data_IF_423867634771
#
_entry.id   IF_423867634771
#
_cell.length_a   1.000
_cell.length_b   1.000
_cell.length_c   1.000
_cell.angle_alpha   90.00
_cell.angle_beta   90.00
_cell.angle_gamma   90.00
#
_symmetry.space_group_name_H-M   'P 1'
#
loop_
_entity.id
_entity.type
_entity.pdbx_description
1 polymer ?
#
# COMPACT_ATOMS: atom_id res chain seq x y z
N UNK A 1 -13.66 -15.67 21.28
CA UNK A 1 -13.76 -14.45 20.72
C UNK A 1 -12.02 -14.21 20.46
N UNK A 2 -11.75 -14.24 19.30
CA UNK A 2 -10.02 -14.22 18.84
C UNK A 2 -9.72 -12.62 19.32
N UNK A 3 -8.44 -12.93 20.13
CA UNK A 3 -7.79 -11.82 20.72
C UNK A 3 -7.24 -11.10 19.96
N UNK A 4 -6.91 -9.84 20.33
CA UNK A 4 -5.99 -8.37 19.64
C UNK A 4 -4.42 -9.46 19.70
N UNK A 5 -3.63 -9.12 18.48
CA UNK A 5 -2.24 -9.99 18.79
C UNK A 5 -2.18 -11.56 19.01
N UNK A 6 -3.17 -12.06 18.87
CA UNK A 6 -2.98 -13.64 18.91
C UNK A 6 -2.28 -14.63 18.35
N UNK A 7 -1.91 -13.82 17.27
CA UNK A 7 -0.53 -14.56 16.23
C UNK A 7 0.56 -13.96 16.65
N UNK A 8 1.76 -14.57 16.69
CA UNK A 8 2.59 -14.20 16.78
C UNK A 8 3.81 -13.58 15.39
N UNK A 9 4.10 -12.49 15.71
CA UNK A 9 5.02 -12.10 14.31
C UNK A 9 6.55 -12.55 14.64
N UNK A 10 6.76 -13.01 15.26
CA UNK A 10 8.11 -13.28 15.19
C UNK A 10 8.57 -14.32 13.89
N UNK A 11 7.88 -14.96 13.44
CA UNK A 11 7.98 -16.26 12.83
C UNK A 11 7.55 -15.55 11.06
N UNK A 12 8.00 -16.06 10.39
CA UNK A 12 7.18 -16.06 8.98
C UNK A 12 5.41 -16.70 8.84
N UNK A 13 4.73 -16.04 8.44
CA UNK A 13 3.70 -16.37 7.86
C UNK A 13 3.11 -17.10 6.61
N UNK A 14 3.25 -18.29 6.39
CA UNK A 14 2.78 -19.06 5.29
C UNK A 14 1.08 -19.03 4.86
N UNK A 15 0.62 -18.56 4.23
CA UNK A 15 -1.11 -18.64 3.82
C UNK A 15 -0.85 -19.99 2.75
N UNK A 16 -0.79 -21.28 3.17
CA UNK A 16 -0.91 -21.88 2.17
C UNK A 16 -1.82 -22.03 1.31
N UNK A 17 -1.72 -22.31 -0.40
CA UNK A 17 -2.97 -22.75 -1.22
C UNK A 17 -3.85 -23.78 -0.71
N UNK A 18 -5.18 -22.87 -0.86
CA UNK A 18 -6.74 -23.55 -0.57
C UNK A 18 -6.82 -22.95 1.34
N UNK A 19 -5.65 -22.57 2.00
CA UNK A 19 -5.86 -21.76 3.48
C UNK A 19 -6.53 -20.60 3.08
N UNK A 20 -7.40 -20.78 4.47
CA UNK A 20 -7.64 -19.04 5.04
C UNK A 20 -7.58 -18.99 6.23
N UNK A 21 -6.83 -17.36 6.09
CA UNK A 21 -6.23 -16.71 7.53
C UNK A 21 -7.37 -16.06 8.42
N UNK A 22 -8.34 -16.20 8.31
CA UNK A 22 -9.59 -15.00 9.25
C UNK A 22 -8.84 -14.71 10.32
N UNK A 23 -8.51 -13.35 10.76
CA UNK A 23 -8.52 -12.04 11.70
C UNK A 23 -9.72 -12.07 12.48
N UNK A 24 -11.13 -12.40 12.15
CA UNK A 24 -12.38 -12.37 12.62
C UNK A 24 -12.62 -10.39 12.99
N UNK A 25 -11.70 -10.28 12.03
CA UNK A 25 -12.21 -8.29 12.71
C UNK A 25 -11.28 -8.16 13.98
N UNK A 26 -10.31 -8.47 14.17
CA UNK A 26 -9.14 -8.06 15.21
C UNK A 26 -8.36 -7.45 14.84
N UNK A 27 -7.51 -6.91 15.63
CA UNK A 27 -5.55 -6.16 15.10
C UNK A 27 -4.77 -7.43 15.34
N UNK A 28 -4.06 -8.05 14.43
CA UNK A 28 -3.25 -8.46 14.67
C UNK A 28 -1.70 -8.18 13.43
N UNK A 29 -0.56 -9.01 14.19
CA UNK A 29 0.79 -8.71 13.69
C UNK A 29 1.06 -9.96 13.06
N UNK A 30 1.58 -10.05 11.98
CA UNK A 30 2.38 -11.34 11.56
C UNK A 30 3.79 -11.14 11.11
N UNK A 31 4.59 -12.02 10.58
CA UNK A 31 5.93 -11.28 10.51
C UNK A 31 5.46 -11.85 8.68
N UNK A 32 7.16 -12.16 8.12
CA UNK A 32 6.91 -11.99 6.10
C UNK A 32 5.90 -13.26 6.24
N UNK A 33 5.37 -12.43 5.04
CA UNK A 33 3.90 -13.16 4.89
C UNK A 33 4.25 -13.70 3.02
N UNK A 34 4.22 -15.00 3.14
CA UNK A 34 3.87 -15.75 1.83
C UNK A 34 3.04 -16.61 1.63
N UNK A 35 3.28 -17.09 0.42
CA UNK A 35 1.89 -18.73 0.23
C UNK A 35 0.93 -17.40 -1.22
N UNK A 36 -0.30 -18.72 -1.13
CA UNK A 36 -1.20 -18.26 -2.29
C UNK A 36 -2.53 -18.75 -1.34
N UNK A 37 -2.65 -18.98 -0.18
CA UNK A 37 -4.58 -18.78 0.51
C UNK A 37 -4.75 -17.29 0.57
N UNK A 38 -5.88 -17.53 0.98
CA UNK A 38 -6.51 -15.91 1.32
C UNK A 38 -6.59 -15.45 2.98
N UNK A 39 -6.76 -14.19 2.80
CA UNK A 39 -6.42 -13.66 4.35
C UNK A 39 -8.07 -12.72 4.15
N UNK A 40 -8.70 -13.10 5.03
CA UNK A 40 -9.90 -12.35 5.68
C UNK A 40 -9.73 -11.53 6.68
N UNK A 41 -9.78 -10.36 6.28
CA UNK A 41 -9.64 -8.89 7.42
C UNK A 41 -11.29 -9.02 8.96
N UNK A 42 -11.96 -9.85 8.14
CA UNK A 42 -13.13 -9.48 9.22
C UNK A 42 -13.90 -8.23 8.57
N UNK A 43 -15.37 -7.99 9.73
CA UNK A 43 -15.66 -6.81 9.59
C UNK A 43 -15.59 -5.93 10.52
N UNK A 44 -15.33 -4.74 9.86
CA UNK A 44 -15.33 -3.53 11.77
C UNK A 44 -13.51 -2.99 11.28
N UNK A 45 -13.29 -3.33 12.77
CA UNK A 45 -11.85 -2.46 13.01
C UNK A 45 -11.29 -3.49 12.62
N UNK A 46 -10.84 -4.51 11.92
CA UNK A 46 -9.55 -5.45 11.67
C UNK A 46 -8.33 -4.87 11.02
N UNK A 47 -7.50 -5.59 11.49
CA UNK A 47 -6.42 -4.39 11.05
C UNK A 47 -5.16 -5.90 10.60
N UNK A 48 -4.84 -5.67 9.76
CA UNK A 48 -3.55 -6.46 9.53
C UNK A 48 -2.32 -5.97 9.71
N UNK A 49 -1.51 -5.67 10.36
CA UNK A 49 0.26 -5.77 10.08
C UNK A 49 0.95 -7.30 9.75
N UNK A 50 1.73 -6.57 8.96
CA UNK A 50 2.50 -7.30 8.39
C UNK A 50 3.88 -7.45 8.40
N UNK A 51 4.10 -7.74 9.33
CA UNK A 51 6.13 -7.07 9.86
C UNK A 51 6.81 -7.51 9.06
N UNK A 52 7.11 -6.88 8.09
CA UNK A 52 8.06 -8.09 6.61
C UNK A 52 9.24 -7.89 6.95
N UNK A 53 10.19 -9.06 6.99
CA UNK A 53 11.38 -8.83 7.34
C UNK A 53 12.82 -9.10 6.33
N UNK A 54 11.95 -10.15 4.94
CA UNK A 54 13.14 -10.39 4.00
C UNK A 54 12.01 -10.39 2.53
N UNK A 55 12.50 -10.68 1.83
CA UNK A 55 11.51 -10.54 0.61
C UNK A 55 10.21 -12.09 0.27
N UNK A 56 9.22 -11.78 0.08
CA UNK A 56 8.58 -12.43 -0.57
C UNK A 56 7.61 -11.55 -1.56
N UNK A 57 7.20 -12.97 -2.41
CA UNK A 57 5.74 -12.72 -3.15
C UNK A 57 4.06 -13.56 -2.38
N UNK A 58 3.54 -12.39 -2.41
CA UNK A 58 2.06 -13.34 -2.26
C UNK A 58 1.28 -12.85 -3.06
N UNK A 59 0.12 -14.21 -3.17
CA UNK A 59 -0.61 -14.58 -4.76
C UNK A 59 -2.10 -15.02 -3.69
N UNK A 60 -2.11 -14.45 -2.40
CA UNK A 60 -4.12 -14.81 -1.58
C UNK A 60 -4.25 -13.10 -2.23
N UNK A 61 -5.40 -13.62 -2.27
CA UNK A 61 -6.48 -12.34 -1.44
C UNK A 61 -6.42 -12.13 -0.48
N UNK A 62 -6.36 -10.48 -0.04
CA UNK A 62 -6.69 -10.27 1.23
C UNK A 62 -8.07 -9.04 1.24
N UNK A 63 -8.90 -9.83 1.88
CA UNK A 63 -10.02 -9.18 1.49
C UNK A 63 -10.53 -8.58 3.13
N UNK A 64 -12.21 -8.48 3.18
CA UNK A 64 -13.09 -7.87 4.23
C UNK A 64 -12.85 -6.44 4.05
N UNK A 65 -13.37 -5.54 5.25
CA UNK A 65 -13.42 -4.39 5.75
C UNK A 65 -12.54 -3.87 6.65
N UNK A 66 -11.60 -4.51 7.02
CA UNK A 66 -10.02 -4.45 7.62
C UNK A 66 -9.09 -3.37 6.82
N UNK A 67 -8.16 -2.68 7.81
CA UNK A 67 -7.30 -1.92 7.07
C UNK A 67 -5.92 -2.90 7.36
N UNK A 68 -5.24 -2.59 6.29
CA UNK A 68 -3.78 -3.36 5.76
C UNK A 68 -2.36 -2.45 6.20
N UNK A 69 -1.98 -2.63 6.84
CA UNK A 69 -0.31 -2.13 6.86
C UNK A 69 0.98 -3.31 6.89
N UNK A 70 1.82 -2.80 6.12
CA UNK A 70 3.40 -3.13 5.85
C UNK A 70 4.35 -2.58 6.32
N UNK A 71 4.69 -3.03 7.18
CA UNK A 71 6.01 -2.48 8.31
C UNK A 71 6.91 -3.60 7.88
N UNK A 72 8.28 -3.11 8.76
CA UNK A 72 9.49 -3.94 8.84
C UNK A 72 9.92 -4.00 7.33
N UNK A 73 11.78 -3.95 7.00
CA UNK A 73 12.05 -3.29 6.59
C UNK A 73 12.34 -4.65 5.05
N UNK A 74 12.05 -5.59 4.98
CA UNK A 74 11.59 -6.82 4.09
C UNK A 74 10.74 -6.01 2.93
N UNK A 75 10.96 -6.93 1.86
CA UNK A 75 10.07 -6.43 0.84
C UNK A 75 8.51 -7.10 0.07
N UNK A 76 7.28 -6.61 0.23
CA UNK A 76 6.77 -7.06 0.11
C UNK A 76 5.69 -7.61 -1.81
N UNK A 77 5.90 -8.53 -2.04
CA UNK A 77 5.03 -8.52 -3.42
C UNK A 77 4.14 -8.61 -3.77
N UNK A 78 2.72 -7.97 -3.70
CA UNK A 78 1.39 -8.53 -4.02
C UNK A 78 1.27 -8.70 -5.71
N UNK A 79 0.72 -10.32 -5.61
CA UNK A 79 0.29 -10.97 -7.14
C UNK A 79 -0.92 -11.18 -7.44
N UNK A 80 -1.99 -10.90 -6.25
CA UNK A 80 -3.54 -10.70 -6.86
C UNK A 80 -3.88 -9.55 -6.53
N UNK A 81 -5.10 -9.26 -7.04
CA UNK A 81 -6.08 -8.04 -6.46
C UNK A 81 -6.73 -8.46 -5.25
N UNK A 82 -6.03 -7.70 -4.28
CA UNK A 82 -6.85 -7.55 -2.82
C UNK A 82 -8.49 -6.84 -3.19
N UNK A 83 -9.08 -7.32 -1.84
CA UNK A 83 -10.58 -6.75 -1.90
C UNK A 83 -11.02 -5.85 -0.66
N UNK A 84 -9.60 -5.68 0.20
CA UNK A 84 -10.57 -5.15 1.24
C UNK A 84 -10.60 -3.49 1.21
N UNK A 85 -11.78 -3.37 1.69
CA UNK A 85 -11.91 -1.90 1.86
C UNK A 85 -11.30 -0.91 2.75
N UNK A 86 -10.70 -1.59 3.72
CA UNK A 86 -10.04 -0.33 4.61
C UNK A 86 -8.79 0.27 4.27
N UNK A 87 -7.90 1.34 4.70
CA UNK A 87 -6.57 2.04 4.32
C UNK A 87 -5.81 1.21 4.35
N UNK A 88 -4.81 1.47 3.28
CA UNK A 88 -3.27 0.79 3.13
C UNK A 88 -2.53 1.35 3.61
N UNK A 89 -1.50 1.31 4.52
CA UNK A 89 -0.64 1.78 5.37
C UNK A 89 1.27 1.16 4.81
N UNK A 90 1.80 1.86 4.29
CA UNK A 90 3.02 1.23 4.40
C UNK A 90 3.64 1.96 5.59
N UNK A 91 4.47 1.46 6.28
CA UNK A 91 5.06 1.38 7.95
C UNK A 91 6.40 1.41 7.88
N UNK A 92 6.81 0.55 6.48
CA UNK A 92 8.46 0.30 6.72
C UNK A 92 8.45 -0.58 5.26
N UNK A 93 9.84 -0.35 5.07
CA UNK A 93 10.24 -1.45 3.53
C UNK A 93 9.63 -0.66 2.28
N UNK A 94 9.13 -2.01 1.64
CA UNK A 94 8.78 -1.60 0.07
C UNK A 94 7.24 -2.77 -0.05
N UNK A 95 6.52 -2.04 -0.85
CA UNK A 95 5.38 -2.93 -1.49
C UNK A 95 6.27 -2.85 -2.87
N UNK A 96 5.94 -4.10 -3.76
CA UNK A 96 6.03 -4.22 -5.03
C UNK A 96 5.07 -4.24 -5.68
N UNK A 97 4.25 -4.12 -6.26
CA UNK A 97 2.89 -4.10 -7.23
C UNK A 97 2.81 -4.81 -8.37
N UNK A 98 2.66 -6.06 -8.56
CA UNK A 98 3.17 -7.50 -9.48
C UNK A 98 2.10 -7.30 -10.67
N UNK A 99 0.87 -6.99 -10.23
CA UNK A 99 -0.37 -6.55 -11.00
C UNK A 99 -1.31 -5.75 -10.66
N UNK A 100 -1.38 -5.33 -11.99
CA UNK A 100 -2.38 -3.88 -11.70
C UNK A 100 -3.27 -4.34 -10.64
N UNK A 101 -3.80 -2.99 -9.86
CA UNK A 101 -4.65 -2.89 -9.06
C UNK A 101 -4.57 -4.05 -7.65
N UNK A 102 -3.16 -4.72 -7.68
CA UNK A 102 -2.80 -5.09 -6.58
C UNK A 102 -3.47 -4.96 -5.07
N UNK A 103 -3.26 -3.87 -4.82
CA UNK A 103 -4.08 -2.76 -3.63
C UNK A 103 -5.52 -2.68 -4.27
N UNK A 104 -6.35 -2.32 -3.63
CA UNK A 104 -7.58 -1.86 -3.79
C UNK A 104 -7.60 -0.54 -4.34
N UNK A 105 -8.64 -0.36 -5.18
CA UNK A 105 -8.62 1.15 -5.67
C UNK A 105 -9.25 2.21 -5.39
N UNK A 106 -10.03 1.38 -4.52
CA UNK A 106 -11.30 2.46 -3.44
C UNK A 106 -10.53 2.88 -2.23
N UNK A 107 -9.04 1.96 -1.71
CA UNK A 107 -8.41 2.31 -0.53
C UNK A 107 -7.51 3.69 -0.58
N UNK A 108 -7.42 4.51 0.55
CA UNK A 108 -6.97 5.53 0.81
C UNK A 108 -5.54 4.87 0.68
N UNK A 109 -3.87 5.50 0.09
CA UNK A 109 -2.48 4.80 0.61
C UNK A 109 -1.69 6.22 1.61
N UNK A 110 -1.64 5.38 2.61
CA UNK A 110 -0.90 6.49 3.38
C UNK A 110 0.84 5.93 4.04
N UNK A 111 1.78 6.73 4.14
CA UNK A 111 2.94 6.68 3.78
C UNK A 111 3.77 7.23 5.75
N UNK A 112 3.62 6.22 6.53
CA UNK A 112 4.11 6.74 8.09
C UNK A 112 5.33 5.77 8.67
N UNK A 113 5.96 5.79 9.82
CA UNK A 113 7.27 6.02 10.18
C UNK A 113 8.24 6.37 9.70
N UNK A 114 9.49 6.09 10.34
CA UNK A 114 10.56 6.83 10.19
C UNK A 114 11.70 6.17 9.31
N UNK A 115 11.37 4.95 8.78
CA UNK A 115 12.48 3.79 8.02
C UNK A 115 12.09 4.45 6.40
N UNK A 116 12.87 4.08 5.56
CA UNK A 116 12.59 3.71 4.14
C UNK A 116 11.26 3.39 4.05
N UNK A 117 11.06 3.70 2.83
CA UNK A 117 9.44 3.30 2.38
C UNK A 117 9.16 3.41 0.77
N UNK A 118 8.97 2.31 0.52
CA UNK A 118 9.16 1.82 -1.50
C UNK A 118 7.66 1.81 -1.52
N UNK A 119 6.87 1.88 -2.80
CA UNK A 119 5.90 1.41 -3.26
C UNK A 119 6.77 1.66 -4.41
N UNK A 120 6.93 0.39 -4.93
CA UNK A 120 7.22 0.28 -6.91
C UNK A 120 6.17 -0.75 -8.20
N UNK A 121 5.96 0.34 -8.25
CA UNK A 121 5.29 -0.64 -9.91
C UNK A 121 6.34 -1.14 -10.62
N UNK A 122 5.93 -2.48 -10.97
CA UNK A 122 6.56 -3.20 -11.83
C UNK A 122 6.07 -2.86 -13.63
N UNK A 123 6.18 -3.48 -14.54
CA UNK A 123 5.77 -3.51 -15.86
C UNK A 123 4.48 -3.25 -16.25
N UNK A 124 3.80 -2.46 -17.07
CA UNK A 124 3.18 -1.99 -17.21
C UNK A 124 1.73 -2.54 -16.53
N UNK A 125 1.93 -1.70 -15.15
CA UNK A 125 1.15 -1.99 -14.36
C UNK A 125 0.40 -0.24 -13.76
N UNK A 126 -0.83 -0.31 -14.17
CA UNK A 126 -2.10 0.81 -13.39
C UNK A 126 -2.63 0.19 -12.47
N UNK A 127 -2.42 1.22 -11.45
CA UNK A 127 -2.92 1.12 -9.58
C UNK A 127 -3.41 2.49 -9.35
N UNK A 128 -5.17 2.29 -8.93
CA UNK A 128 -5.77 3.51 -8.46
C UNK A 128 -5.54 3.48 -6.94
N UNK A 129 -5.69 5.08 -6.46
CA UNK A 129 -6.17 5.09 -4.87
C UNK A 129 -7.24 6.00 -4.70
N UNK A 130 -7.42 6.54 -3.77
CA UNK A 130 -8.53 7.10 -3.40
C UNK A 130 -8.11 8.48 -2.69
N UNK A 131 -7.10 8.58 -2.10
CA UNK A 131 -6.21 9.25 -1.86
C UNK A 131 -4.64 9.25 -1.34
N UNK A 132 -3.72 9.91 -1.35
CA UNK A 132 -2.26 9.74 -1.00
C UNK A 132 -1.73 10.52 0.57
N UNK A 133 -1.25 9.95 1.36
CA UNK A 133 -0.81 10.84 2.36
C UNK A 133 0.24 10.23 3.19
N UNK A 134 0.92 11.30 3.44
CA UNK A 134 2.85 10.75 4.26
C UNK A 134 2.70 11.81 5.44
N UNK A 135 3.27 11.23 6.62
CA UNK A 135 3.60 12.28 7.53
C UNK A 135 5.11 13.09 7.06
N UNK A 136 5.15 14.12 8.03
CA UNK A 136 5.49 15.60 7.75
C UNK A 136 7.03 15.29 8.21
N UNK A 137 8.16 15.58 7.56
CA UNK A 137 9.47 15.50 8.50
C UNK A 137 10.21 14.03 8.28
N UNK A 138 9.45 13.65 7.68
CA UNK A 138 9.86 11.92 7.07
C UNK A 138 10.85 11.99 6.00
N UNK A 139 11.77 11.65 5.68
CA UNK A 139 12.88 11.24 4.92
C UNK A 139 12.95 9.53 4.02
N UNK A 140 13.11 9.19 2.76
CA UNK A 140 13.05 8.03 2.34
C UNK A 140 11.66 7.53 1.61
N UNK A 141 10.91 8.15 1.68
CA UNK A 141 9.72 7.71 1.31
C UNK A 141 9.32 8.10 -0.22
N UNK A 142 9.29 7.14 -1.20
CA UNK A 142 9.13 7.30 -2.92
C UNK A 142 8.05 6.17 -3.15
N UNK A 143 7.15 6.87 -4.56
CA UNK A 143 6.59 6.07 -5.15
C UNK A 143 7.59 5.57 -6.47
N UNK A 144 7.82 4.63 -6.81
CA UNK A 144 9.11 4.37 -8.12
C UNK A 144 8.11 3.72 -9.12
N UNK A 145 8.17 4.17 -10.57
CA UNK A 145 7.81 3.13 -11.34
C UNK A 145 8.10 3.20 -12.75
N UNK A 146 8.27 3.12 -13.87
CA UNK A 146 8.96 3.16 -15.07
C UNK A 146 7.87 3.06 -16.14
N UNK A 147 8.44 3.13 -17.56
CA UNK A 147 7.47 3.18 -18.64
C UNK A 147 6.50 3.47 -18.35
N UNK A 148 5.39 2.59 -19.34
CA UNK A 148 3.55 3.14 -19.04
C UNK A 148 3.33 2.74 -17.91
N UNK A 149 3.59 2.70 -16.93
CA UNK A 149 3.15 2.08 -15.68
C UNK A 149 2.50 3.54 -15.54
N UNK A 150 1.10 3.47 -14.49
CA UNK A 150 0.26 4.57 -14.33
C UNK A 150 -0.20 3.99 -12.74
N UNK A 151 0.34 5.09 -12.14
CA UNK A 151 -0.36 5.95 -10.50
C UNK A 151 -1.35 6.56 -11.02
N UNK A 152 -3.08 6.14 -10.57
CA UNK A 152 -3.93 7.53 -11.03
C UNK A 152 -4.59 7.47 -9.29
N UNK A 153 -4.67 8.97 -9.11
CA UNK A 153 -5.40 9.51 -7.86
C UNK A 153 -6.43 9.96 -7.59
N UNK A 154 -7.45 9.16 -7.22
CA UNK A 154 -8.82 8.97 -7.45
C UNK A 154 -9.32 10.61 -6.32
N UNK A 155 -8.30 11.67 -5.62
CA UNK A 155 -8.91 12.23 -4.72
C UNK A 155 -9.66 13.46 -4.68
N UNK A 156 -10.61 13.01 -3.84
CA UNK A 156 -11.71 14.24 -3.58
C UNK A 156 -11.19 15.36 -2.74
N UNK A 157 -10.59 14.86 -1.19
CA UNK A 157 -9.94 16.11 -0.27
C UNK A 157 -8.53 16.21 -0.65
N UNK A 158 -8.16 17.39 -0.10
CA UNK A 158 -6.49 17.87 -0.98
C UNK A 158 -5.82 17.09 0.54
N UNK A 159 -4.53 17.02 0.31
CA UNK A 159 -3.67 16.30 0.93
C UNK A 159 -2.12 16.88 0.81
N UNK A 160 -1.23 16.44 1.47
CA UNK A 160 0.13 16.60 1.47
C UNK A 160 0.82 15.10 1.26
N UNK A 161 1.77 15.15 0.59
CA UNK A 161 2.66 14.21 0.57
C UNK A 161 3.96 14.42 0.81
N UNK A 162 4.87 14.10 1.39
CA UNK A 162 6.65 14.47 1.67
C UNK A 162 7.33 13.24 1.11
N UNK A 163 6.97 12.79 -0.07
CA UNK A 163 7.70 11.79 -0.47
C UNK A 163 7.99 12.29 -2.47
N UNK A 164 9.29 11.40 -2.46
CA UNK A 164 9.41 11.71 -3.86
C UNK A 164 8.62 11.07 -5.11
N UNK A 165 8.32 11.30 -6.36
CA UNK A 165 7.83 10.81 -7.32
C UNK A 165 9.00 10.27 -8.28
N UNK A 166 9.57 8.96 -8.22
CA UNK A 166 10.53 8.50 -8.46
C UNK A 166 10.53 7.62 -10.34
N UNK A 167 11.53 7.89 -11.26
CA UNK A 167 11.39 7.31 -12.48
C UNK A 167 10.39 7.70 -13.51
N UNK A 168 10.32 7.10 -14.49
CA UNK A 168 9.28 7.65 -15.51
C UNK A 168 7.79 7.57 -15.83
N UNK A 169 7.65 7.02 -14.81
CA UNK A 169 5.80 6.60 -15.15
C UNK A 169 5.08 7.74 -15.26
N UNK A 170 3.26 7.47 -15.24
CA UNK A 170 3.11 8.32 -15.44
C UNK A 170 1.73 8.34 -13.58
N UNK A 171 1.89 9.70 -13.34
CA UNK A 171 1.34 10.59 -12.01
C UNK A 171 -0.20 10.65 -12.75
N UNK A 172 -0.69 10.08 -12.68
CA UNK A 172 -2.24 10.56 -12.94
C UNK A 172 -3.08 11.17 -11.81
N UNK A 173 -3.66 12.35 -11.69
CA UNK A 173 -4.56 13.26 -11.28
C UNK A 173 -5.98 13.03 -11.12
N UNK A 174 -7.04 12.84 -10.70
CA UNK A 174 -8.08 12.91 -10.85
C UNK A 174 -8.77 13.42 -9.66
N UNK A 175 -10.11 13.84 -9.52
CA UNK A 175 -10.86 13.88 -8.57
C UNK A 175 -10.34 14.98 -8.27
N UNK A 176 -11.55 16.27 -7.47
CA UNK A 176 -11.43 17.31 -6.96
C UNK A 176 -10.48 18.34 -5.83
N UNK A 177 -9.71 17.37 -5.27
CA UNK A 177 -9.12 17.56 -4.15
C UNK A 177 -7.69 17.97 -4.85
N UNK A 178 -6.55 18.30 -4.54
CA UNK A 178 -5.29 19.05 -4.76
C UNK A 178 -4.35 18.18 -3.48
N UNK A 179 -3.12 17.67 -4.50
CA UNK A 179 -2.53 17.00 -3.70
C UNK A 179 -1.03 18.36 -3.72
N UNK A 180 -0.23 18.52 -2.52
CA UNK A 180 0.77 19.25 -2.46
C UNK A 180 1.95 18.26 -2.38
N UNK A 181 2.75 18.21 -2.98
CA UNK A 181 4.10 17.38 -3.11
C UNK A 181 5.01 18.20 -2.56
N UNK A 182 5.78 17.40 -1.81
CA UNK A 182 6.86 18.17 -1.05
C UNK A 182 8.63 17.48 -1.32
N UNK A 183 8.67 16.19 -2.30
CA UNK A 183 9.40 15.59 -2.97
C UNK A 183 10.00 15.64 -4.22
N UNK A 184 11.36 15.07 -4.09
CA UNK A 184 11.24 15.10 -6.03
C UNK A 184 10.60 14.79 -6.83
N UNK A 185 10.19 15.17 -7.94
CA UNK A 185 9.01 15.02 -9.10
C UNK A 185 9.71 14.63 -10.50
N UNK A 186 10.13 13.34 -10.60
CA UNK A 186 10.54 13.07 -11.79
C UNK A 186 9.73 12.37 -12.60
N UNK A 187 8.47 11.61 -11.99
CA UNK A 187 7.51 11.18 -13.13
C UNK A 187 6.53 11.86 -14.02
N UNK A 188 6.27 11.28 -14.92
CA UNK A 188 5.21 12.33 -15.70
C UNK A 188 4.17 12.53 -15.17
N UNK A 189 3.82 13.99 -15.02
CA UNK A 189 2.25 14.06 -14.39
C UNK A 189 1.32 14.85 -15.57
N UNK A 190 -0.23 14.16 -15.10
CA UNK A 190 -1.27 14.10 -15.94
C UNK A 190 -2.35 14.85 -14.66
N UNK A 191 -2.55 15.90 -14.99
CA UNK A 191 -4.04 16.42 -14.53
C UNK A 191 -5.09 16.43 -15.24
N UNK A 192 -6.23 16.02 -14.68
CA UNK A 192 -7.25 15.71 -14.98
C UNK A 192 -8.48 16.52 -14.38
N UNK A 193 -8.15 16.84 -13.12
CA UNK A 193 -9.02 17.14 -11.77
C UNK A 193 -8.66 17.44 -10.95
N UNK A 194 -8.64 18.62 -10.01
CA UNK A 194 -8.10 19.19 -8.70
C UNK A 194 -7.07 19.73 -9.39
N UNK A 195 -5.65 19.56 -8.30
CA UNK A 195 -4.88 20.44 -8.63
C UNK A 195 -3.55 18.98 -7.89
N UNK A 196 -2.40 19.57 -8.73
CA UNK A 196 -0.95 19.29 -8.27
C UNK A 196 -0.02 20.21 -7.93
N UNK A 197 -0.14 20.66 -6.77
CA UNK A 197 0.86 21.66 -6.27
C UNK A 197 2.27 21.25 -5.43
N UNK A 198 3.23 22.29 -5.84
CA UNK A 198 4.25 22.12 -4.69
C UNK A 198 4.54 22.70 -3.55
N UNK A 199 4.82 21.80 -2.66
CA UNK A 199 5.10 22.42 -1.16
C UNK A 199 6.76 22.70 -1.37
N UNK A 200 6.90 24.15 -0.38
CA UNK A 200 7.99 24.43 -0.56
C UNK A 200 8.46 24.16 1.00
#
# INVERSE_FOLDING_TARGET
>A
MASNNAISNSNAMNVASGANLDIGGTTQTIGTLSGSGNINLGSGSGALTVSQRTFSGYSGIIGGTGSFTKSGPGVLRLNAGNTYSGSTTIAGGEIIIGISDALPTTSAISFTGASTRLLMLEQNISQAFTSLTSSSGLSGISIFGYGTNSFNLNQSVSSNFYGGLLGTFNFVKNGIGTITMHGTRSARETLNEGGINSGI
#
